data_IF_149905253123
#
_entry.id   IF_149905253123
#
_cell.length_a   1.000
_cell.length_b   1.000
_cell.length_c   1.000
_cell.angle_alpha   90.00
_cell.angle_beta   90.00
_cell.angle_gamma   90.00
#
_symmetry.space_group_name_H-M   'P 1'
#
loop_
_entity.id
_entity.type
_entity.pdbx_description
1 polymer ?
#
# COMPACT_ATOMS: atom_id res chain seq x y z
N UNK A 1 15.76 -0.24 18.14
CA UNK A 1 14.47 -0.57 17.65
C UNK A 1 13.75 -0.62 19.31
N UNK A 2 12.58 -0.33 19.04
CA UNK A 2 11.62 -0.43 19.90
C UNK A 2 10.73 -1.46 19.85
N UNK A 3 9.94 -2.29 20.35
CA UNK A 3 8.73 -2.84 20.27
C UNK A 3 7.58 -2.90 19.06
N UNK A 4 7.23 -0.86 19.42
CA UNK A 4 6.58 -0.62 18.08
C UNK A 4 7.19 -0.82 16.79
N UNK A 5 8.43 -0.25 16.57
CA UNK A 5 8.96 0.15 15.39
C UNK A 5 9.16 -1.49 14.49
N UNK A 6 9.68 -2.44 15.54
CA UNK A 6 9.06 -3.92 15.03
C UNK A 6 7.78 -4.36 14.69
N UNK A 7 6.66 -4.53 15.55
CA UNK A 7 5.59 -4.01 14.92
C UNK A 7 5.19 -3.65 13.18
N UNK A 8 5.80 -2.41 13.39
CA UNK A 8 5.42 -1.47 12.28
C UNK A 8 6.17 -2.37 11.18
N UNK A 9 7.44 -2.51 11.57
CA UNK A 9 7.89 -3.07 10.31
C UNK A 9 7.48 -4.83 9.91
N UNK A 10 6.91 -5.95 10.85
CA UNK A 10 6.26 -6.86 10.57
C UNK A 10 4.93 -6.25 9.85
N UNK A 11 4.19 -5.38 9.87
CA UNK A 11 2.58 -5.34 9.78
C UNK A 11 3.46 -4.73 7.75
N UNK A 12 4.00 -4.13 8.24
CA UNK A 12 4.57 -3.18 6.51
C UNK A 12 4.74 -4.71 5.68
N UNK A 13 5.97 -5.38 6.23
CA UNK A 13 5.90 -6.46 5.56
C UNK A 13 5.21 -7.78 4.71
N UNK A 14 3.85 -7.68 5.54
CA UNK A 14 2.92 -8.56 5.39
C UNK A 14 1.63 -7.33 4.24
N UNK A 15 1.49 -6.30 4.82
CA UNK A 15 0.44 -5.42 4.20
C UNK A 15 0.58 -5.66 2.53
N UNK A 16 2.39 -5.13 2.39
CA UNK A 16 3.06 -5.40 1.34
C UNK A 16 2.68 -6.85 0.45
N UNK A 17 2.96 -7.66 0.90
CA UNK A 17 3.20 -9.17 0.56
C UNK A 17 1.64 -9.70 0.12
N UNK A 18 0.79 -9.20 0.79
CA UNK A 18 -0.55 -9.83 0.69
C UNK A 18 -1.53 -8.37 1.67
N UNK A 19 -2.25 -8.33 2.82
CA UNK A 19 -3.40 -7.57 2.83
C UNK A 19 -3.35 -6.55 4.28
N UNK A 20 -3.79 -5.73 4.49
CA UNK A 20 -3.60 -4.76 5.85
C UNK A 20 -4.72 -5.73 6.93
N UNK A 21 -5.73 -6.80 6.35
CA UNK A 21 -6.43 -7.20 7.38
C UNK A 21 -5.66 -8.50 7.79
N UNK A 22 -4.33 -9.16 7.01
CA UNK A 22 -4.06 -10.35 7.74
C UNK A 22 -2.75 -10.38 8.33
N UNK A 23 -2.14 -8.40 7.89
CA UNK A 23 -1.28 -7.80 8.81
C UNK A 23 -1.86 -7.70 10.35
N UNK A 24 -3.56 -7.44 10.45
CA UNK A 24 -4.08 -6.94 12.11
C UNK A 24 -4.51 -8.39 12.71
N UNK A 25 -4.41 -9.10 11.65
CA UNK A 25 -4.82 -10.70 12.54
C UNK A 25 -3.08 -10.87 13.15
N UNK A 26 -2.23 -10.83 12.39
CA UNK A 26 -0.62 -11.59 12.88
C UNK A 26 -0.63 -10.56 14.05
N UNK A 27 -0.83 -9.10 14.10
CA UNK A 27 -0.55 -8.37 16.04
C UNK A 27 -2.06 -8.41 16.84
N UNK A 28 -3.02 -9.47 16.18
CA UNK A 28 -3.79 -9.47 17.51
C UNK A 28 -4.74 -8.20 17.23
N UNK A 29 -4.96 -7.44 16.41
CA UNK A 29 -5.82 -5.97 16.20
C UNK A 29 -7.29 -6.71 15.69
N UNK A 30 -7.87 -6.12 16.16
CA UNK A 30 -9.37 -6.16 16.31
C UNK A 30 -9.76 -5.64 15.01
N UNK A 31 -8.93 -4.58 14.63
CA UNK A 31 -9.38 -3.63 13.06
C UNK A 31 -8.29 -3.69 11.94
N UNK A 32 -8.34 -3.64 11.44
CA UNK A 32 -7.38 -3.81 10.17
C UNK A 32 -7.20 -1.65 9.97
N UNK A 33 -8.20 -1.02 10.65
CA UNK A 33 -8.18 0.25 10.97
C UNK A 33 -6.59 0.74 11.04
N UNK A 34 -6.52 0.33 12.48
CA UNK A 34 -5.73 1.04 13.07
C UNK A 34 -4.18 -0.04 12.90
N UNK A 35 -4.27 -0.78 12.40
CA UNK A 35 -2.99 -1.77 11.95
C UNK A 35 -2.51 -0.56 10.95
N UNK A 36 -3.58 -0.75 9.58
CA UNK A 36 -3.37 0.72 8.44
C UNK A 36 -2.98 2.43 8.68
N UNK A 37 -3.03 2.54 9.75
CA UNK A 37 -2.85 3.99 10.17
C UNK A 37 -1.78 4.42 11.42
N UNK A 38 -1.51 2.99 11.86
CA UNK A 38 -0.24 3.17 12.78
C UNK A 38 1.18 2.22 12.39
N UNK A 39 0.68 1.12 11.89
CA UNK A 39 1.52 -0.15 11.87
C UNK A 39 2.09 -0.45 10.50
N UNK A 40 1.43 0.48 9.49
CA UNK A 40 1.73 0.16 8.36
C UNK A 40 2.52 1.44 7.52
N UNK A 41 3.77 1.41 7.28
CA UNK A 41 4.78 2.59 6.65
C UNK A 41 3.88 2.98 5.61
N UNK A 42 3.84 4.34 5.32
CA UNK A 42 3.15 5.15 4.36
C UNK A 42 4.11 4.75 3.07
N UNK A 43 3.82 4.69 2.16
CA UNK A 43 4.53 4.59 0.93
C UNK A 43 5.44 6.14 0.61
N UNK A 44 6.26 6.19 0.51
CA UNK A 44 7.34 7.26 0.07
C UNK A 44 6.29 7.83 -0.83
N UNK A 45 5.79 9.33 -0.29
CA UNK A 45 5.48 9.97 -1.94
C UNK A 45 6.61 10.14 -2.87
N UNK A 46 5.56 9.22 -4.19
CA UNK A 46 6.07 9.53 -5.86
C UNK A 46 6.21 10.56 -6.11
N UNK A 47 6.60 10.76 -6.83
CA UNK A 47 6.89 12.11 -8.00
C UNK A 47 5.40 12.00 -8.42
N UNK A 48 4.85 13.53 -8.86
CA UNK A 48 3.61 13.10 -9.70
C UNK A 48 3.75 12.79 -10.96
N UNK A 49 3.18 11.87 -11.55
CA UNK A 49 3.13 10.76 -12.69
C UNK A 49 2.09 10.62 -13.31
N UNK A 50 1.05 11.65 -13.11
CA UNK A 50 -0.38 11.95 -13.72
C UNK A 50 -0.13 12.17 -15.48
N UNK A 51 0.46 13.16 -15.99
CA UNK A 51 0.84 13.08 -17.25
C UNK A 51 1.08 11.57 -18.00
N UNK A 52 1.81 10.99 -17.07
CA UNK A 52 2.61 9.75 -17.83
C UNK A 52 1.65 8.80 -17.87
N UNK A 53 0.61 8.52 -16.63
CA UNK A 53 -0.59 7.84 -16.45
C UNK A 53 -1.34 8.07 -17.78
N UNK A 54 -1.94 9.54 -17.81
CA UNK A 54 -2.85 9.75 -19.04
C UNK A 54 -2.24 9.48 -20.46
N UNK A 55 -1.54 9.64 -20.87
CA UNK A 55 -0.77 9.25 -22.27
C UNK A 55 -0.51 7.84 -22.44
N UNK A 56 -0.91 6.94 -20.92
CA UNK A 56 -0.74 5.31 -21.26
C UNK A 56 -2.50 5.49 -21.81
N UNK A 57 -3.37 5.97 -20.86
CA UNK A 57 -4.23 6.07 -21.33
C UNK A 57 -5.39 6.20 -22.78
N UNK A 58 -4.39 7.18 -23.15
CA UNK A 58 -4.99 7.90 -24.21
C UNK A 58 -4.43 6.86 -25.59
N UNK A 59 -2.99 6.14 -25.31
CA UNK A 59 -2.89 5.33 -26.22
C UNK A 59 -3.36 3.84 -26.55
N UNK A 60 -4.42 3.41 -25.46
CA UNK A 60 -4.80 2.58 -25.45
C UNK A 60 -6.38 2.56 -25.88
N UNK A 61 -6.86 3.66 -25.79
CA UNK A 61 -8.29 4.47 -26.38
C UNK A 61 -7.79 4.02 -28.01
N UNK A 62 -6.75 5.31 -28.72
CA UNK A 62 -6.35 5.16 -29.77
C UNK A 62 -6.03 3.77 -30.84
N UNK A 63 -5.94 2.83 -29.64
CA UNK A 63 -5.91 1.21 -29.93
C UNK A 63 -7.39 0.57 -30.14
N UNK A 64 -8.29 0.93 -29.47
CA UNK A 64 -9.41 0.18 -29.76
C UNK A 64 -10.19 0.25 -31.00
N UNK A 65 -9.86 1.07 -31.75
CA UNK A 65 -10.62 2.41 -32.71
C UNK A 65 -9.77 1.54 -34.10
N UNK A 66 -8.70 0.69 -34.33
CA UNK A 66 -8.63 0.27 -35.68
C UNK A 66 -9.07 -1.55 -35.19
#
# INVERSE_FOLDING_TARGET
MTPHTFRKTVATLISEAATSKLASRQLGHSSSQVTRDHYIAKPPVSADLSELLERLAENDDASSDS
#
